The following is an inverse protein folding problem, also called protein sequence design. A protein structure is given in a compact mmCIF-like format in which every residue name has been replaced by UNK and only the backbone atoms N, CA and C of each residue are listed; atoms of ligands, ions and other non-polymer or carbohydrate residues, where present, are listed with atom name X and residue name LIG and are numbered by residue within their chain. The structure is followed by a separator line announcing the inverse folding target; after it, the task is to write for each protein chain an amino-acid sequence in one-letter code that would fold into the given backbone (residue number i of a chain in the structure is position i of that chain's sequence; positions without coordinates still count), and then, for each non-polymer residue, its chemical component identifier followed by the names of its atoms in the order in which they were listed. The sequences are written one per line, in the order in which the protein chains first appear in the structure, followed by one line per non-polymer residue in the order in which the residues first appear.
data_IF_834779332327
#
_entry.id   IF_834779332327
#
_cell.length_a   1.000
_cell.length_b   1.000
_cell.length_c   1.000
_cell.angle_alpha   90.00
_cell.angle_beta   90.00
_cell.angle_gamma   90.00
#
_symmetry.space_group_name_H-M   'P 1'
#
loop_
_entity.id
_entity.type
_entity.pdbx_description
1 polymer ?
#
# COMPACT_ATOMS: atom_id res chain seq x y z
N UNK A 1 -24.84 44.11 3.65
CA UNK A 1 -23.97 42.56 3.76
C UNK A 1 -24.66 41.61 3.28
N UNK A 2 -24.26 41.28 1.68
CA UNK A 2 -25.41 39.93 1.17
C UNK A 2 -24.47 38.66 1.25
N UNK A 3 -26.07 38.29 1.90
CA UNK A 3 -25.25 37.03 1.78
C UNK A 3 -25.81 35.96 0.22
N UNK A 4 -24.30 35.28 -0.52
CA UNK A 4 -25.07 34.26 -1.59
C UNK A 4 -23.75 32.82 -1.07
N UNK A 5 -24.74 31.80 -1.25
CA UNK A 5 -23.96 30.54 -0.68
C UNK A 5 -23.46 29.44 -2.18
N UNK A 6 -22.41 29.32 -1.98
CA UNK A 6 -22.36 27.69 -2.43
C UNK A 6 -21.86 26.66 -1.94
N UNK A 7 -22.34 26.09 -1.35
CA UNK A 7 -23.05 24.15 -1.63
C UNK A 7 -21.58 23.47 -1.40
N UNK A 8 -21.37 22.89 -0.22
CA UNK A 8 -20.94 21.36 -0.87
C UNK A 8 -18.94 21.71 -1.46
N UNK A 9 -18.40 22.47 -0.46
CA UNK A 9 -17.02 22.04 -0.92
C UNK A 9 -16.69 21.03 -0.44
N UNK A 10 -16.89 19.69 -0.22
CA UNK A 10 -15.86 18.80 0.03
C UNK A 10 -14.24 19.07 -0.13
N UNK A 11 -13.74 19.25 0.93
CA UNK A 11 -12.23 19.85 1.03
C UNK A 11 -12.03 18.24 1.17
N UNK A 12 -11.38 17.18 0.00
CA UNK A 12 -10.28 16.39 -0.17
C UNK A 12 -9.20 17.11 0.62
N UNK A 13 -8.15 17.04 1.50
CA UNK A 13 -7.25 17.51 1.85
C UNK A 13 -6.83 17.96 0.69
N UNK A 14 -5.80 18.93 0.33
CA UNK A 14 -4.80 18.97 -0.80
C UNK A 14 -3.50 18.36 0.11
N UNK A 15 -3.10 17.11 -0.58
CA UNK A 15 -1.92 16.72 0.38
C UNK A 15 -0.91 17.01 -0.61
N UNK A 16 0.01 17.87 0.55
CA UNK A 16 1.09 18.07 0.23
C UNK A 16 1.99 17.19 0.56
N UNK A 17 2.44 16.48 -0.98
CA UNK A 17 3.23 15.24 -0.76
C UNK A 17 4.50 15.85 -1.56
N UNK A 18 5.50 16.35 -0.13
CA UNK A 18 6.83 16.24 -0.17
C UNK A 18 7.72 15.02 -0.87
N UNK A 19 7.68 14.72 -2.42
CA UNK A 19 8.49 14.11 -3.20
C UNK A 19 9.95 13.87 -3.02
N UNK A 20 10.26 15.03 -2.51
CA UNK A 20 11.81 15.08 -2.07
C UNK A 20 12.43 14.73 -0.98
N UNK A 21 11.63 13.93 -0.21
CA UNK A 21 12.25 12.89 1.04
C UNK A 21 11.78 11.87 1.43
N UNK A 22 10.83 11.20 0.15
CA UNK A 22 10.18 10.29 -0.20
C UNK A 22 10.81 8.79 -0.65
N UNK A 23 12.27 8.53 -1.03
CA UNK A 23 12.20 7.43 -1.69
C UNK A 23 13.97 7.05 -1.12
N UNK A 24 13.55 6.36 0.56
CA UNK A 24 14.97 6.17 0.90
C UNK A 24 15.68 4.81 0.53
N UNK A 25 15.06 4.21 -0.63
CA UNK A 25 15.80 2.90 -1.30
C UNK A 25 15.33 1.37 -0.12
N UNK A 26 15.81 1.77 0.57
CA UNK A 26 15.91 0.85 2.05
C UNK A 26 15.26 1.45 2.88
N UNK A 27 14.09 0.46 3.37
CA UNK A 27 13.17 0.40 4.59
C UNK A 27 13.74 -0.45 5.57
N UNK A 28 14.25 -0.05 7.04
CA UNK A 28 13.90 -0.23 8.03
C UNK A 28 12.29 -0.90 8.30
N UNK A 29 12.15 -2.09 8.39
CA UNK A 29 10.93 -2.44 8.70
C UNK A 29 10.45 -2.17 10.11
N UNK A 30 11.01 -1.77 11.32
CA UNK A 30 11.14 -0.58 12.51
C UNK A 30 10.22 0.57 11.80
N UNK A 31 10.33 1.36 10.93
CA UNK A 31 10.00 2.61 10.51
C UNK A 31 8.60 2.61 9.54
N UNK A 32 8.16 1.09 9.37
CA UNK A 32 6.39 0.85 8.96
C UNK A 32 5.91 0.94 9.79
N UNK A 33 5.10 1.69 10.03
CA UNK A 33 3.78 2.17 11.04
C UNK A 33 3.07 0.76 11.62
N UNK A 34 2.60 0.28 12.83
CA UNK A 34 2.23 -0.75 12.50
C UNK A 34 0.66 -1.11 11.97
N UNK A 35 -0.13 -0.16 11.51
CA UNK A 35 -1.15 -0.19 10.66
C UNK A 35 -0.86 -0.58 9.20
N UNK A 36 0.34 -0.14 8.85
CA UNK A 36 0.78 -0.62 7.36
C UNK A 36 1.25 -1.65 7.20
N UNK A 37 2.00 -2.01 8.58
CA UNK A 37 2.38 -3.50 8.39
C UNK A 37 1.35 -4.55 8.43
N UNK A 38 0.86 -4.37 9.32
CA UNK A 38 -0.91 -5.25 9.67
C UNK A 38 -1.32 -5.39 8.24
N UNK A 39 -1.76 -4.32 7.55
CA UNK A 39 -1.91 -4.16 6.07
C UNK A 39 -1.27 -4.75 4.74
N UNK A 40 -0.04 -4.75 5.18
CA UNK A 40 0.80 -5.42 4.43
C UNK A 40 1.05 -6.87 4.39
N UNK A 41 1.38 -7.20 5.90
CA UNK A 41 1.26 -9.00 5.82
C UNK A 41 -0.06 -9.25 6.05
N UNK A 42 -1.27 -8.57 6.10
CA UNK A 42 -2.46 -9.29 5.58
C UNK A 42 -2.92 -9.04 3.89
N UNK A 43 -2.41 -9.10 3.04
CA UNK A 43 -1.63 -8.92 1.74
C UNK A 43 -1.26 -10.39 1.31
N UNK A 44 -0.50 -10.71 2.35
CA UNK A 44 0.00 -12.38 2.08
C UNK A 44 -0.77 -13.20 2.77
N UNK A 45 -1.67 -13.08 3.15
CA UNK A 45 -2.14 -14.36 3.97
C UNK A 45 -3.65 -14.85 3.11
N UNK A 46 -3.80 -15.79 3.81
CA UNK A 46 -4.59 -16.61 3.09
C UNK A 46 -6.12 -15.61 3.12
N UNK A 47 -6.58 -14.74 3.99
CA UNK A 47 -7.45 -14.26 3.94
C UNK A 47 -6.85 -12.74 3.94
N UNK A 48 -7.10 -11.89 2.43
CA UNK A 48 -6.34 -10.83 2.50
C UNK A 48 -7.33 -9.56 2.51
N UNK A 49 -7.22 -8.21 2.44
CA UNK A 49 -7.95 -7.37 3.17
C UNK A 49 -8.91 -7.05 1.78
N UNK A 50 -10.25 -7.14 2.37
CA UNK A 50 -11.58 -6.79 0.97
C UNK A 50 -11.71 -5.79 0.84
N UNK A 51 -11.24 -4.49 1.72
CA UNK A 51 -12.12 -3.10 1.33
C UNK A 51 -10.67 -2.41 0.71
N UNK A 52 -10.89 -1.93 -0.66
CA UNK A 52 -9.88 -1.51 -1.32
C UNK A 52 -9.24 -0.18 -0.87
N UNK A 53 -10.15 0.62 -0.11
CA UNK A 53 -9.52 1.80 0.45
C UNK A 53 -8.29 1.56 1.97
N UNK A 54 -8.60 0.15 2.31
CA UNK A 54 -7.54 0.14 3.11
C UNK A 54 -6.63 -0.57 2.51
N UNK A 55 -6.41 -1.11 1.46
CA UNK A 55 -5.49 -1.75 0.79
C UNK A 55 -4.72 -0.31 0.13
N UNK A 56 -5.66 0.76 -0.17
CA UNK A 56 -4.39 2.09 -0.74
C UNK A 56 -4.12 2.58 0.60
N UNK A 57 -3.85 2.51 1.84
CA UNK A 57 -3.62 3.08 2.95
C UNK A 57 -2.33 2.44 2.76
N UNK A 58 -2.28 1.82 2.59
CA UNK A 58 -0.67 0.44 2.51
C UNK A 58 0.17 1.10 0.96
N UNK A 59 -0.75 0.96 -0.12
CA UNK A 59 0.07 1.43 -1.48
C UNK A 59 0.31 3.10 -1.18
N UNK A 60 -0.10 3.74 -0.19
CA UNK A 60 -0.20 5.10 -0.49
C UNK A 60 1.79 4.90 0.32
N UNK A 61 1.70 4.53 1.61
CA UNK A 61 2.94 4.41 2.14
C UNK A 61 4.21 3.88 1.45
N UNK A 62 4.17 2.49 0.99
CA UNK A 62 5.43 1.96 0.46
C UNK A 62 5.20 3.07 -1.03
N UNK A 63 4.47 3.85 -1.76
CA UNK A 63 4.95 4.66 -2.72
C UNK A 63 5.85 5.77 -2.33
N UNK A 64 5.44 5.99 -0.96
CA UNK A 64 5.82 7.39 -0.26
C UNK A 64 7.33 7.15 0.09
N UNK A 65 7.46 6.15 0.74
CA UNK A 65 8.86 5.46 1.56
C UNK A 65 9.49 4.62 1.06
N UNK A 66 9.02 3.40 0.07
CA UNK A 66 9.62 2.42 -0.81
C UNK A 66 10.20 3.20 -1.54
N UNK A 67 10.14 2.26 -2.85
CA UNK A 67 11.00 2.65 -4.09
C UNK A 67 9.50 3.19 -5.13
N UNK A 68 8.60 3.81 -4.56
CA UNK A 68 7.85 4.58 -5.25
C UNK A 68 7.05 3.49 -6.26
N UNK A 69 6.62 3.69 -7.36
CA UNK A 69 5.86 2.86 -8.55
C UNK A 69 6.34 1.53 -8.73
N UNK A 70 8.01 1.39 -8.56
CA UNK A 70 8.76 0.12 -8.62
C UNK A 70 8.83 -0.56 -7.14
N UNK A 71 8.00 -0.21 -5.99
CA UNK A 71 8.42 -1.07 -4.36
C UNK A 71 7.13 -2.08 -5.12
N UNK A 72 7.72 -3.81 -4.45
CA UNK A 72 6.91 -4.65 -4.82
C UNK A 72 6.04 -4.53 -4.15
N UNK A 73 5.72 -3.83 -2.63
CA UNK A 73 4.16 -3.95 -1.85
C UNK A 73 3.82 -2.85 -1.74
N UNK A 74 4.19 -1.82 -2.92
CA UNK A 74 3.09 -0.90 -3.70
C UNK A 74 2.13 -1.93 -4.78
N UNK A 75 2.81 -2.44 -5.47
CA UNK A 75 2.83 -2.82 -6.95
C UNK A 75 1.77 -3.56 -6.68
N UNK A 76 2.09 -4.99 -5.24
CA UNK A 76 0.95 -5.91 -5.21
C UNK A 76 0.05 -5.22 -4.52
N UNK A 77 -0.20 -4.39 -3.77
CA UNK A 77 -1.48 -3.61 -3.01
C UNK A 77 -1.98 -3.19 -4.63
N UNK A 78 -1.38 -2.14 -5.40
CA UNK A 78 -2.27 -1.76 -6.43
C UNK A 78 -2.96 -2.61 -7.25
N UNK A 79 -2.33 -4.07 -7.53
CA UNK A 79 -2.78 -5.03 -8.21
C UNK A 79 -4.05 -5.93 -7.42
N UNK A 80 -4.08 -5.79 -6.38
CA UNK A 80 -5.10 -6.49 -5.23
C UNK A 80 -6.06 -5.77 -5.51
N UNK A 81 -5.92 -3.86 -5.16
CA UNK A 81 -7.10 -3.30 -5.25
C UNK A 81 -7.73 -3.22 -6.83
N UNK A 82 -7.12 -3.16 -7.75
CA UNK A 82 -7.26 -3.60 -9.18
C UNK A 82 -8.05 -5.06 -9.31
N UNK A 83 -7.93 -6.12 -8.58
CA UNK A 83 -8.41 -7.65 -8.48
C UNK A 83 -10.11 -7.14 -7.51
N UNK A 84 -9.89 -6.71 -7.10
CA UNK A 84 -11.16 -6.18 -5.61
C UNK A 84 -12.40 -5.39 -6.84
N UNK A 85 -12.11 -4.15 -7.12
CA UNK A 85 -12.90 -3.68 -8.04
C UNK A 85 -13.23 -4.24 -9.37
N UNK A 86 -12.38 -5.32 -9.91
CA UNK A 86 -12.36 -5.95 -11.52
C UNK A 86 -12.83 -7.15 -11.23
N UNK A 87 -12.68 -8.03 -10.12
CA UNK A 87 -13.07 -9.09 -10.24
C UNK A 87 -12.45 -10.08 -10.78
N UNK A 88 -11.43 -9.29 -11.29
CA UNK A 88 -10.56 -10.35 -12.09
C UNK A 88 -8.88 -11.06 -11.18
N UNK A 89 -8.44 -11.94 -11.61
CA UNK A 89 -7.43 -12.88 -10.98
C UNK A 89 -6.16 -11.93 -11.00
N UNK A 90 -5.37 -11.85 -10.02
CA UNK A 90 -4.28 -11.12 -9.93
C UNK A 90 -2.85 -12.06 -10.48
N UNK A 91 -2.07 -11.29 -10.61
CA UNK A 91 -1.03 -12.02 -11.06
C UNK A 91 -0.23 -12.89 -9.80
N UNK A 92 0.23 -14.03 -10.66
CA UNK A 92 0.59 -15.00 -9.54
C UNK A 92 2.22 -14.23 -9.41
N UNK A 93 3.23 -14.39 -10.55
CA UNK A 93 4.52 -13.41 -10.41
C UNK A 93 4.53 -12.25 -9.44
N UNK A 94 3.65 -11.57 -9.74
CA UNK A 94 3.69 -10.22 -8.81
C UNK A 94 3.73 -10.91 -7.09
N UNK A 95 2.78 -11.58 -6.85
CA UNK A 95 2.63 -12.33 -5.65
C UNK A 95 3.99 -12.72 -5.30
N UNK A 96 4.43 -13.61 -5.78
CA UNK A 96 5.72 -14.50 -5.64
C UNK A 96 6.58 -13.05 -5.38
N UNK A 97 6.89 -12.25 -6.32
CA UNK A 97 7.97 -10.89 -6.14
C UNK A 97 7.36 -10.60 -4.81
N UNK A 98 6.26 -10.43 -4.34
CA UNK A 98 5.66 -9.01 -3.48
C UNK A 98 6.62 -10.29 -1.98
N UNK A 99 6.09 -11.62 -2.12
CA UNK A 99 6.12 -12.73 -0.62
C UNK A 99 8.08 -12.64 -0.70
N UNK A 100 8.47 -12.49 -1.58
CA UNK A 100 10.29 -12.27 -1.78
C UNK A 100 10.68 -11.05 -1.16
N UNK A 101 10.07 -10.53 -1.87
CA UNK A 101 10.47 -8.47 -1.16
C UNK A 101 9.91 -8.42 0.74
N UNK A 102 8.81 -9.09 1.17
CA UNK A 102 8.82 -9.24 2.70
C UNK A 102 9.72 -9.39 3.32
N UNK A 103 9.89 -10.93 2.91
CA UNK A 103 11.32 -11.50 3.42
C UNK A 103 12.38 -10.31 3.79
N UNK A 104 12.80 -10.14 2.38
CA UNK A 104 13.76 -9.37 2.09
C UNK A 104 13.84 -8.35 2.94
N UNK A 105 12.81 -7.43 3.19
CA UNK A 105 12.53 -6.25 4.24
C UNK A 105 12.43 -6.90 5.96
N UNK A 106 12.42 -7.86 5.92
CA UNK A 106 12.23 -8.64 7.35
C UNK A 106 11.02 -8.67 8.07
N UNK A 107 10.04 -9.07 6.94
CA UNK A 107 8.54 -8.82 7.62
C UNK A 107 8.46 -10.63 8.02
N UNK A 108 9.30 -11.54 7.89
CA UNK A 108 9.25 -13.01 7.98
C UNK A 108 10.77 -13.46 7.76
N UNK A 109 11.27 -14.44 8.17
CA UNK A 109 12.37 -15.60 7.98
C UNK A 109 12.20 -15.80 6.35
N UNK A 110 11.24 -16.40 6.44
CA UNK A 110 10.37 -17.30 4.73
C UNK A 110 9.27 -17.02 4.15
N UNK A 111 8.91 -16.93 3.16
CA UNK A 111 7.87 -16.90 2.42
C UNK A 111 6.54 -17.67 3.07
N UNK A 112 6.82 -18.69 3.23
CA UNK A 112 5.65 -19.67 4.47
C UNK A 112 5.26 -19.19 5.56
N UNK A 113 5.79 -18.36 6.22
CA UNK A 113 5.12 -17.50 7.27
C UNK A 113 4.47 -16.28 7.49
N UNK A 114 4.59 -16.00 6.46
CA UNK A 114 3.85 -14.78 5.63
C UNK A 114 2.13 -15.02 5.09
N UNK A 115 1.86 -16.78 4.93
CA UNK A 115 0.84 -16.98 4.96
C UNK A 115 -0.20 -16.96 5.59
#
# INVERSE_FOLDING_TARGET
MSQRQHANDVSVDEIPIDISNTQSGEIDPGDVPAEIESITRGLASEQPPTNPLVVLKAARWWYIHGKGGSDPAFRWAIEWARHLATDTSSDVEMFDEYLKYLVAVGFADEPHELR
#
